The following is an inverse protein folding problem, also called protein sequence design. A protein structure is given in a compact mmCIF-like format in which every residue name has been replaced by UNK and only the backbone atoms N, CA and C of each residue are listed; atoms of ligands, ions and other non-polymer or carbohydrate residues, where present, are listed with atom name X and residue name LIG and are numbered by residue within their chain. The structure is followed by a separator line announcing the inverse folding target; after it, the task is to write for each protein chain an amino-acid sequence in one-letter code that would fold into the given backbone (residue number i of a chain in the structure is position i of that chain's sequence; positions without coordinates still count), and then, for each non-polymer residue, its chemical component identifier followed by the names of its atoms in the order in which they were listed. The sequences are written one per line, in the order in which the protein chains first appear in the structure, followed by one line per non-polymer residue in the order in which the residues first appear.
data_IF_587163943467
#
_entry.id   IF_587163943467
#
_cell.length_a   1.000
_cell.length_b   1.000
_cell.length_c   1.000
_cell.angle_alpha   90.00
_cell.angle_beta   90.00
_cell.angle_gamma   90.00
#
_symmetry.space_group_name_H-M   'P 1'
#
loop_
_entity.id
_entity.type
_entity.pdbx_description
1 polymer ?
#
# COMPACT_ATOMS: atom_id res chain seq x y z
N UNK A 1 -8.45 -58.57 59.81
CA UNK A 1 -7.51 -57.69 59.04
C UNK A 1 -7.90 -56.25 58.47
N UNK A 2 -6.83 -55.22 58.87
CA UNK A 2 -7.70 -53.43 59.46
C UNK A 2 -7.54 -52.69 58.40
N UNK A 3 -8.45 -51.64 58.05
CA UNK A 3 -8.09 -50.32 57.63
C UNK A 3 -6.62 -49.79 57.08
N UNK A 4 -7.04 -49.18 56.15
CA UNK A 4 -6.27 -47.75 55.85
C UNK A 4 -7.10 -46.83 55.18
N UNK A 5 -6.85 -45.53 55.62
CA UNK A 5 -7.21 -44.61 55.07
C UNK A 5 -5.88 -43.46 54.84
N UNK A 6 -6.25 -42.43 53.61
CA UNK A 6 -5.69 -40.93 53.44
C UNK A 6 -6.14 -41.02 51.97
N UNK A 7 -6.09 -39.58 51.65
CA UNK A 7 -6.18 -38.60 51.90
C UNK A 7 -6.93 -37.50 50.57
N UNK A 8 -7.33 -36.49 50.76
CA UNK A 8 -7.80 -35.88 49.89
C UNK A 8 -6.58 -35.08 48.66
N UNK A 9 -6.54 -34.73 47.43
CA UNK A 9 -5.43 -33.51 46.55
C UNK A 9 -6.29 -33.52 46.25
N UNK A 10 -7.01 -32.30 46.43
CA UNK A 10 -7.63 -31.01 45.48
C UNK A 10 -6.57 -30.12 44.40
N UNK A 11 -6.72 -30.79 43.34
CA UNK A 11 -5.46 -29.98 42.72
C UNK A 11 -6.52 -28.63 42.09
N UNK A 12 -5.82 -27.65 42.94
CA UNK A 12 -6.91 -26.09 42.79
C UNK A 12 -5.36 -25.19 41.57
N UNK A 13 -5.74 -25.72 40.63
CA UNK A 13 -4.69 -25.13 39.75
C UNK A 13 -4.48 -23.62 39.30
N UNK A 14 -3.59 -23.13 39.79
CA UNK A 14 -3.19 -21.84 39.85
C UNK A 14 -3.66 -21.11 38.53
N UNK A 15 -4.61 -20.61 38.19
CA UNK A 15 -4.46 -19.29 37.00
C UNK A 15 -3.74 -18.30 37.39
N UNK A 16 -1.77 -18.98 36.57
CA UNK A 16 -1.48 -17.50 36.76
C UNK A 16 -1.84 -16.88 35.39
N UNK A 17 -2.04 -15.35 36.44
CA UNK A 17 -2.54 -14.20 35.46
C UNK A 17 -1.61 -13.78 34.58
N UNK A 18 -1.24 -14.00 33.30
CA UNK A 18 -0.32 -13.50 32.73
C UNK A 18 -1.20 -12.11 32.55
N UNK A 19 -0.01 -11.42 33.33
CA UNK A 19 0.00 -9.85 33.14
C UNK A 19 0.21 -9.61 31.70
N UNK A 20 -0.69 -9.47 30.53
CA UNK A 20 -0.58 -8.41 29.36
C UNK A 20 -0.05 -7.25 29.51
N UNK A 21 1.17 -7.48 29.38
CA UNK A 21 1.42 -6.05 29.28
C UNK A 21 1.55 -5.55 28.42
N UNK A 22 0.50 -3.93 28.34
CA UNK A 22 -0.07 -3.41 27.60
C UNK A 22 1.67 -2.84 26.44
N UNK A 23 1.69 -2.53 24.96
CA UNK A 23 2.80 -2.10 24.46
C UNK A 23 2.36 -0.77 24.75
N UNK A 24 4.25 -0.19 24.76
CA UNK A 24 4.11 1.39 24.77
C UNK A 24 3.53 1.93 23.87
N UNK A 25 2.79 2.89 23.96
CA UNK A 25 1.92 3.77 22.99
C UNK A 25 3.51 4.29 22.18
N UNK A 26 3.18 4.07 20.79
CA UNK A 26 5.03 4.65 19.88
C UNK A 26 4.21 6.10 19.84
N UNK A 27 5.55 6.70 20.25
CA UNK A 27 6.01 8.15 20.01
C UNK A 27 5.74 8.68 18.77
N UNK A 28 4.81 9.78 18.50
CA UNK A 28 4.71 9.84 17.02
C UNK A 28 5.78 10.25 16.03
N UNK A 29 6.37 9.17 15.31
CA UNK A 29 7.49 8.87 14.09
C UNK A 29 6.72 9.99 13.06
N UNK A 30 7.63 11.04 12.79
CA UNK A 30 7.26 12.01 11.63
C UNK A 30 7.24 11.21 10.24
N UNK A 31 6.55 11.38 9.63
CA UNK A 31 7.21 10.50 8.10
C UNK A 31 8.23 10.97 7.62
N UNK A 32 8.37 10.27 6.95
CA UNK A 32 9.98 10.00 6.39
C UNK A 32 10.40 11.07 5.91
N UNK A 33 11.50 11.73 6.08
CA UNK A 33 11.46 13.20 5.64
C UNK A 33 11.95 12.91 3.61
N UNK A 34 10.98 13.49 3.17
CA UNK A 34 11.28 13.47 1.67
C UNK A 34 9.72 13.30 1.06
N UNK A 35 8.78 13.26 1.56
CA UNK A 35 7.65 13.39 0.88
C UNK A 35 7.41 14.91 0.92
N UNK A 36 7.07 16.20 0.50
CA UNK A 36 6.47 16.89 0.56
C UNK A 36 5.20 17.21 0.96
N UNK A 37 4.84 17.80 1.93
CA UNK A 37 3.46 18.07 2.27
C UNK A 37 2.67 18.47 0.89
N UNK A 38 2.22 17.75 0.75
CA UNK A 38 0.79 17.56 -0.34
C UNK A 38 -0.40 19.10 0.60
N UNK A 39 -0.18 20.32 0.05
CA UNK A 39 -0.71 21.25 0.79
C UNK A 39 -2.10 21.18 0.92
N UNK A 40 -3.34 20.05 0.01
CA UNK A 40 -4.10 19.85 0.37
C UNK A 40 -4.40 18.71 1.47
N UNK A 41 -3.03 18.27 2.18
CA UNK A 41 -3.12 17.11 2.99
C UNK A 41 -2.84 17.99 4.60
N UNK A 42 -4.15 17.72 5.59
CA UNK A 42 -4.00 18.32 7.25
C UNK A 42 -3.76 16.72 7.51
N UNK A 43 -2.69 17.04 8.51
CA UNK A 43 -2.16 16.28 10.00
C UNK A 43 -3.34 15.69 10.67
N UNK A 44 -3.57 14.76 11.20
CA UNK A 44 -4.64 14.64 12.03
C UNK A 44 -4.38 13.21 12.95
N UNK A 45 -4.65 13.18 14.21
CA UNK A 45 -4.19 12.00 14.96
C UNK A 45 -5.77 11.48 15.50
N UNK A 46 -5.24 9.65 14.98
CA UNK A 46 -6.76 9.20 15.00
C UNK A 46 -7.02 8.71 16.61
N UNK A 47 -8.17 9.55 17.18
CA UNK A 47 -8.70 9.21 18.37
C UNK A 47 -9.15 7.57 18.56
N UNK A 48 -10.08 7.33 17.99
CA UNK A 48 -10.99 6.48 17.82
C UNK A 48 -11.37 5.66 16.24
N UNK A 49 -12.00 4.82 15.95
CA UNK A 49 -12.06 4.03 14.57
C UNK A 49 -13.43 3.54 15.35
N UNK A 50 -14.43 4.27 14.69
CA UNK A 50 -16.27 3.78 15.00
C UNK A 50 -16.77 3.15 14.07
N UNK A 51 -16.18 2.55 12.96
CA UNK A 51 -16.32 1.74 11.81
C UNK A 51 -15.59 1.15 10.64
N UNK A 52 -15.69 0.67 10.41
CA UNK A 52 -14.87 0.22 9.18
C UNK A 52 -14.01 1.15 8.30
N UNK A 53 -15.02 2.02 8.02
CA UNK A 53 -14.60 3.26 7.04
C UNK A 53 -14.65 4.73 8.00
N UNK A 54 -15.01 4.08 9.22
CA UNK A 54 -14.88 5.78 10.29
C UNK A 54 -14.42 6.27 10.99
N UNK A 55 -13.76 6.97 11.33
CA UNK A 55 -12.92 7.25 12.39
C UNK A 55 -13.08 8.62 12.94
N UNK A 56 -12.77 8.85 14.08
CA UNK A 56 -12.80 9.99 14.97
C UNK A 56 -11.27 10.51 14.77
N UNK A 57 -10.96 11.40 14.46
CA UNK A 57 -9.64 12.33 14.76
C UNK A 57 -9.32 13.46 15.80
N UNK A 58 -8.55 13.93 15.82
CA UNK A 58 -8.60 14.94 16.88
C UNK A 58 -7.55 15.99 15.80
N UNK A 59 -8.44 17.13 15.21
CA UNK A 59 -7.78 17.96 14.42
C UNK A 59 -7.90 19.41 14.73
N UNK A 60 -6.90 20.45 14.93
CA UNK A 60 -6.90 21.55 15.30
C UNK A 60 -7.39 21.67 17.49
N UNK A 61 -7.47 20.84 18.14
CA UNK A 61 -8.23 20.30 19.19
C UNK A 61 -9.66 20.02 19.11
N UNK A 62 -10.43 19.91 17.61
CA UNK A 62 -11.92 18.86 17.46
C UNK A 62 -11.38 18.00 17.43
N UNK A 63 -12.75 16.82 18.29
CA UNK A 63 -12.79 15.66 17.51
C UNK A 63 -13.57 15.61 16.75
N UNK A 64 -13.40 15.10 15.30
CA UNK A 64 -14.47 14.96 14.34
C UNK A 64 -14.73 13.83 13.61
N UNK A 65 -15.58 13.27 13.54
CA UNK A 65 -15.98 11.94 12.65
C UNK A 65 -15.43 12.02 11.03
N UNK A 66 -15.01 11.53 10.49
CA UNK A 66 -14.15 11.23 9.51
C UNK A 66 -14.46 9.93 8.88
N UNK A 67 -15.46 9.84 7.72
CA UNK A 67 -15.65 8.95 6.83
C UNK A 67 -14.94 8.73 5.26
N UNK A 68 -14.55 7.63 5.13
CA UNK A 68 -13.38 7.28 4.02
C UNK A 68 -14.54 7.59 2.49
N UNK A 69 -13.91 8.56 1.64
CA UNK A 69 -13.88 8.87 0.37
C UNK A 69 -13.86 6.95 -0.79
N UNK A 70 -15.13 7.10 -1.39
CA UNK A 70 -14.71 6.28 -2.84
C UNK A 70 -15.01 5.02 -2.15
N UNK A 71 -14.92 4.26 -1.00
CA UNK A 71 -15.58 3.16 -0.86
C UNK A 71 -17.22 2.80 -0.25
N UNK A 72 -17.41 1.63 -0.65
CA UNK A 72 -18.93 0.95 0.61
C UNK A 72 -18.44 -0.23 0.40
N UNK A 73 -18.68 -0.65 2.07
CA UNK A 73 -18.62 -1.79 2.87
C UNK A 73 -19.90 -2.53 3.02
N UNK A 74 -21.03 -2.53 1.85
CA UNK A 74 -22.29 -2.51 1.76
C UNK A 74 -21.48 -4.51 1.84
N UNK A 75 -22.08 -5.00 2.51
CA UNK A 75 -21.76 -6.61 1.97
C UNK A 75 -22.75 -7.47 1.45
N UNK A 76 -22.51 -8.20 0.73
CA UNK A 76 -23.70 -9.24 -0.45
C UNK A 76 -23.71 -10.17 0.83
N UNK A 77 -25.23 -10.51 0.63
CA UNK A 77 -25.98 -11.93 1.69
C UNK A 77 -24.88 -12.81 2.20
N UNK A 78 -24.38 -13.42 0.47
CA UNK A 78 -23.60 -14.46 1.19
C UNK A 78 -22.53 -14.56 2.05
N UNK A 79 -22.05 -12.63 2.44
CA UNK A 79 -20.63 -12.53 3.02
C UNK A 79 -20.41 -13.06 4.51
N UNK A 80 -19.17 -13.42 4.67
CA UNK A 80 -18.99 -14.05 6.35
C UNK A 80 -19.58 -13.27 7.32
N UNK A 81 -20.20 -13.88 7.81
CA UNK A 81 -21.00 -12.95 8.96
C UNK A 81 -19.82 -12.04 9.68
N UNK A 82 -18.52 -12.84 10.13
CA UNK A 82 -17.69 -12.21 10.54
C UNK A 82 -16.42 -10.92 9.60
N UNK A 83 -17.16 -10.64 8.41
CA UNK A 83 -16.11 -9.69 7.49
C UNK A 83 -16.23 -8.60 7.69
N UNK A 84 -17.02 -8.09 8.77
CA UNK A 84 -17.37 -6.76 8.89
C UNK A 84 -16.39 -6.51 10.36
N UNK A 85 -16.58 -7.36 10.94
CA UNK A 85 -15.84 -6.92 12.11
C UNK A 85 -14.20 -7.43 11.82
N UNK A 86 -13.94 -8.14 11.07
CA UNK A 86 -12.43 -8.30 10.11
C UNK A 86 -12.01 -7.20 9.68
N UNK A 87 -12.51 -6.42 8.99
CA UNK A 87 -12.75 -4.98 8.36
C UNK A 87 -12.38 -3.56 9.37
N UNK A 88 -13.35 -3.96 10.50
CA UNK A 88 -13.24 -2.97 11.72
C UNK A 88 -11.84 -3.21 12.40
N UNK A 89 -11.68 -4.25 12.28
CA UNK A 89 -10.27 -4.52 13.61
C UNK A 89 -9.21 -4.39 12.62
N UNK A 90 -9.03 -4.80 11.49
CA UNK A 90 -7.92 -4.22 10.13
C UNK A 90 -7.87 -2.76 10.30
N UNK A 91 -8.85 -1.74 10.13
CA UNK A 91 -8.64 -0.25 9.93
C UNK A 91 -8.05 -0.18 11.56
N UNK A 92 -9.02 -0.93 12.56
CA UNK A 92 -8.33 -0.54 14.10
C UNK A 92 -6.17 -0.52 14.05
N UNK A 93 -6.59 -1.78 13.19
CA UNK A 93 -4.46 -1.82 13.47
C UNK A 93 -4.17 -1.04 12.48
N UNK A 94 -4.69 -0.60 11.33
CA UNK A 94 -4.16 0.44 10.38
C UNK A 94 -3.90 1.93 11.14
N UNK A 95 -4.86 2.31 11.48
CA UNK A 95 -4.52 3.62 11.78
C UNK A 95 -4.69 4.18 13.32
N UNK A 96 -5.31 3.33 14.24
CA UNK A 96 -5.75 3.36 15.25
C UNK A 96 -4.60 4.29 16.35
N UNK A 97 -4.96 5.01 17.00
CA UNK A 97 -3.96 5.77 17.79
C UNK A 97 -2.82 6.46 16.78
N UNK A 98 -2.90 6.12 15.61
CA UNK A 98 -1.68 7.04 14.91
C UNK A 98 -2.08 8.73 14.07
N UNK A 99 -1.22 9.03 13.71
CA UNK A 99 -1.03 10.18 13.08
C UNK A 99 -1.13 10.47 11.47
N UNK A 100 -2.53 10.50 10.81
CA UNK A 100 -2.64 10.06 9.38
C UNK A 100 -2.83 11.67 8.63
N UNK A 101 -2.81 11.42 7.60
CA UNK A 101 -2.89 12.74 6.42
C UNK A 101 -4.23 12.57 6.03
N UNK A 102 -5.11 14.11 6.09
CA UNK A 102 -6.73 13.91 5.68
C UNK A 102 -6.50 14.68 4.47
N UNK A 103 -6.76 14.51 3.24
CA UNK A 103 -7.19 14.98 2.09
C UNK A 103 -8.51 15.02 1.77
N UNK A 104 -8.69 16.20 0.95
CA UNK A 104 -10.21 16.79 1.08
C UNK A 104 -10.84 16.25 -0.39
N UNK A 105 -11.79 15.70 -0.92
CA UNK A 105 -12.31 15.21 -1.93
C UNK A 105 -12.96 16.85 -2.72
N UNK A 106 -13.21 16.22 -3.76
CA UNK A 106 -14.10 17.31 -4.39
C UNK A 106 -15.89 17.18 -4.27
N UNK A 107 -16.35 16.57 -3.41
CA UNK A 107 -17.40 16.97 -3.51
C UNK A 107 -17.57 17.69 -1.88
N UNK A 108 -19.00 18.43 -1.73
CA UNK A 108 -18.69 19.46 -0.38
C UNK A 108 -19.15 18.50 0.40
N UNK A 109 -18.69 18.96 1.92
CA UNK A 109 -18.98 18.27 3.20
C UNK A 109 -20.23 18.87 3.48
N UNK A 110 -21.37 18.06 3.16
CA UNK A 110 -22.88 18.58 3.81
C UNK A 110 -23.12 17.84 5.41
N UNK A 111 -22.37 17.74 6.07
CA UNK A 111 -22.31 17.54 7.68
C UNK A 111 -21.68 16.30 8.32
N UNK A 112 -20.68 15.55 7.29
CA UNK A 112 -19.43 14.13 7.44
C UNK A 112 -18.56 15.09 6.96
N UNK A 113 -17.51 14.69 7.23
CA UNK A 113 -16.28 15.31 6.89
C UNK A 113 -16.04 14.19 6.05
N UNK A 114 -15.77 14.40 4.85
CA UNK A 114 -15.42 12.82 3.45
C UNK A 114 -13.60 13.33 3.15
N UNK A 115 -13.19 12.16 3.29
CA UNK A 115 -11.57 12.36 3.11
C UNK A 115 -11.10 11.25 3.06
N UNK A 116 -9.81 11.71 2.15
CA UNK A 116 -9.00 10.59 1.46
C UNK A 116 -7.51 10.30 2.85
N UNK A 117 -7.86 9.24 3.43
CA UNK A 117 -6.89 8.87 4.59
C UNK A 117 -5.27 8.18 4.51
N UNK A 118 -4.75 8.89 4.69
CA UNK A 118 -3.35 8.62 4.16
C UNK A 118 -2.26 8.25 5.64
N UNK A 119 -1.80 6.99 5.48
CA UNK A 119 -0.98 6.84 6.33
C UNK A 119 0.82 6.73 5.62
N UNK A 120 1.30 7.74 5.78
CA UNK A 120 2.29 8.16 5.20
C UNK A 120 1.80 7.68 3.33
N UNK A 121 2.78 6.62 3.07
CA UNK A 121 2.59 6.65 1.69
C UNK A 121 1.39 5.69 1.36
N UNK A 122 0.55 4.82 2.31
CA UNK A 122 -0.92 4.28 2.28
C UNK A 122 -1.76 5.00 2.13
N UNK A 123 -2.73 4.71 1.37
CA UNK A 123 -3.94 5.21 1.39
C UNK A 123 -4.25 4.39 2.27
N UNK A 124 -5.07 4.37 3.24
CA UNK A 124 -5.81 3.86 3.57
C UNK A 124 -7.40 3.07 3.35
N UNK A 125 -8.22 3.97 2.51
CA UNK A 125 -9.23 3.45 1.91
C UNK A 125 -8.96 2.58 0.36
N UNK A 126 -7.73 2.71 0.18
CA UNK A 126 -7.49 1.35 -1.27
C UNK A 126 -7.12 0.25 -0.33
N UNK A 127 -6.25 0.16 0.87
CA UNK A 127 -6.21 -1.07 1.81
C UNK A 127 -7.39 -1.43 1.47
N UNK A 128 -8.46 -1.17 2.69
CA UNK A 128 -9.51 -1.41 2.84
C UNK A 128 -10.13 -2.56 1.10
N UNK A 129 -9.92 -1.84 0.31
CA UNK A 129 -10.79 -2.63 -1.02
C UNK A 129 -9.61 -3.77 -1.69
N UNK A 130 -8.32 -3.06 -1.48
CA UNK A 130 -7.25 -4.39 -1.89
C UNK A 130 -7.40 -5.21 -1.23
N UNK A 131 -7.95 -5.57 0.49
CA UNK A 131 -7.93 -6.81 0.94
C UNK A 131 -9.47 -7.58 1.03
N UNK A 132 -10.67 -6.62 0.03
CA UNK A 132 -11.60 -7.31 -0.15
C UNK A 132 -12.89 -7.01 0.69
N UNK A 133 -12.56 -6.07 1.52
CA UNK A 133 -13.29 -5.75 2.89
C UNK A 133 -14.40 -4.36 2.11
N UNK A 134 -13.76 -3.99 1.42
CA UNK A 134 -14.39 -2.62 0.35
C UNK A 134 -14.82 -2.80 -1.05
N UNK A 135 -15.87 -2.88 -1.63
CA UNK A 135 -15.68 -2.11 -3.12
C UNK A 135 -15.62 -0.86 -3.58
N UNK A 136 -15.46 -0.36 -5.26
CA UNK A 136 -15.24 1.00 -5.10
C UNK A 136 -16.95 1.98 -5.56
N UNK A 137 -16.53 3.01 -4.46
CA UNK A 137 -18.14 3.76 -4.73
C UNK A 137 -17.67 5.13 -4.75
N UNK A 138 -17.20 5.79 -6.07
CA UNK A 138 -16.51 7.02 -6.86
C UNK A 138 -17.97 7.48 -7.19
N UNK A 139 -18.27 9.34 -6.95
CA UNK A 139 -19.24 9.78 -7.94
C UNK A 139 -18.16 9.95 -9.27
N UNK A 140 -18.77 10.87 -10.29
CA UNK A 140 -18.22 10.81 -11.47
C UNK A 140 -17.12 11.91 -11.07
N UNK A 141 -17.27 13.13 -10.53
CA UNK A 141 -16.22 13.63 -10.01
C UNK A 141 -15.14 13.20 -9.66
N UNK A 142 -14.97 12.54 -8.64
CA UNK A 142 -14.04 12.11 -8.19
C UNK A 142 -12.96 10.87 -8.61
N UNK A 143 -12.08 11.69 -9.40
CA UNK A 143 -11.26 11.40 -10.33
C UNK A 143 -9.88 11.13 -9.86
N UNK A 144 -9.61 11.57 -8.37
CA UNK A 144 -8.33 11.62 -8.22
C UNK A 144 -7.14 10.41 -7.49
N UNK A 145 -7.87 9.63 -7.29
CA UNK A 145 -7.43 8.09 -6.43
C UNK A 145 -8.39 6.96 -7.21
N UNK A 146 -9.18 7.28 -8.36
CA UNK A 146 -9.80 6.14 -8.86
C UNK A 146 -9.54 5.36 -9.40
N UNK A 147 -8.32 5.49 -10.50
CA UNK A 147 -7.31 4.21 -10.41
C UNK A 147 -6.76 3.55 -9.36
N UNK A 148 -6.33 4.02 -8.47
CA UNK A 148 -5.59 3.47 -7.35
C UNK A 148 -6.43 2.61 -6.54
N UNK A 149 -8.02 3.04 -6.44
CA UNK A 149 -8.81 1.99 -5.77
C UNK A 149 -9.27 0.84 -6.88
N UNK A 150 -9.40 1.57 -7.95
CA UNK A 150 -9.67 0.31 -9.38
C UNK A 150 -9.07 -0.88 -9.43
N UNK A 151 -7.56 -0.51 -9.46
CA UNK A 151 -5.93 -1.29 -9.43
C UNK A 151 -6.36 -2.26 -7.91
N UNK A 152 -6.73 -1.74 -6.96
CA UNK A 152 -6.81 -2.61 -5.72
C UNK A 152 -7.87 -3.60 -5.69
N UNK A 153 -9.13 -3.11 -6.26
CA UNK A 153 -10.41 -3.91 -6.06
C UNK A 153 -10.12 -5.15 -7.23
N UNK A 154 -9.29 -5.00 -8.25
CA UNK A 154 -8.77 -5.94 -9.46
C UNK A 154 -7.80 -6.87 -8.80
N UNK A 155 -7.09 -6.76 -7.44
CA UNK A 155 -6.41 -6.80 -7.07
C UNK A 155 -6.85 -8.12 -6.31
N UNK A 156 -7.69 -7.63 -5.11
CA UNK A 156 -8.78 -8.06 -4.22
C UNK A 156 -9.58 -9.42 -5.26
N UNK A 157 -9.93 -9.14 -5.93
CA UNK A 157 -10.79 -10.01 -7.08
C UNK A 157 -9.87 -11.00 -7.32
N UNK A 158 -8.64 -10.87 -7.89
CA UNK A 158 -7.88 -11.89 -8.49
C UNK A 158 -7.25 -13.13 -7.31
N UNK A 159 -7.10 -12.59 -6.55
CA UNK A 159 -6.79 -12.99 -4.93
C UNK A 159 -7.66 -13.73 -4.37
N UNK A 160 -9.18 -13.75 -4.93
CA UNK A 160 -10.08 -14.14 -4.21
C UNK A 160 -10.34 -13.71 -2.27
N UNK A 161 -9.78 -12.49 -2.04
CA UNK A 161 -9.57 -11.89 -1.19
C UNK A 161 -11.09 -11.49 0.04
N UNK A 162 -11.74 -11.84 1.17
CA UNK A 162 -12.37 -10.96 1.78
C UNK A 162 -13.68 -11.22 0.38
N UNK A 163 -14.31 -10.00 0.59
CA UNK A 163 -15.55 -10.81 -0.02
C UNK A 163 -16.05 -11.34 -1.14
N UNK A 164 -14.31 -11.18 -2.12
CA UNK A 164 -14.55 -11.73 -3.16
C UNK A 164 -14.19 -13.45 -3.55
N UNK A 165 -13.26 -14.13 -1.95
CA UNK A 165 -13.74 -15.42 -1.99
C UNK A 165 -14.35 -16.69 -2.63
N UNK A 166 -15.67 -16.11 -2.11
CA UNK A 166 -16.82 -17.16 -2.54
C UNK A 166 -17.18 -17.38 -4.20
N UNK A 167 -17.00 -16.12 -4.85
CA UNK A 167 -17.27 -15.83 -6.42
C UNK A 167 -16.98 -16.43 -7.39
N UNK A 168 -16.38 -17.72 -7.39
CA UNK A 168 -15.44 -18.54 -7.80
C UNK A 168 -16.32 -20.38 -8.03
N UNK A 169 -17.49 -20.00 -8.63
CA UNK A 169 -18.03 -21.85 -8.81
C UNK A 169 -18.87 -21.18 -9.29
N UNK A 170 -18.99 -19.85 -10.36
CA UNK A 170 -19.47 -19.16 -11.49
C UNK A 170 -18.71 -18.92 -13.13
N UNK A 171 -17.90 -18.62 -12.84
CA UNK A 171 -16.88 -19.24 -14.48
C UNK A 171 -14.99 -18.75 -13.97
N UNK A 172 -14.91 -19.44 -14.27
CA UNK A 172 -13.04 -19.75 -14.11
C UNK A 172 -13.11 -19.79 -15.77
N UNK A 173 -12.75 -18.72 -16.81
CA UNK A 173 -12.39 -18.40 -17.86
C UNK A 173 -10.61 -18.80 -17.55
N UNK A 174 -10.02 -20.11 -17.85
CA UNK A 174 -8.51 -20.07 -17.49
C UNK A 174 -7.66 -18.99 -17.96
N UNK A 175 -7.12 -18.01 -17.52
CA UNK A 175 -6.00 -17.71 -17.97
C UNK A 175 -5.23 -18.39 -18.70
N UNK A 176 -4.27 -18.34 -20.13
CA UNK A 176 -3.32 -19.11 -20.56
C UNK A 176 -1.82 -18.85 -19.28
N UNK A 177 -1.69 -20.27 -18.72
CA UNK A 177 -0.67 -20.63 -18.30
C UNK A 177 0.97 -20.07 -19.10
N UNK A 178 1.70 -19.95 -18.92
CA UNK A 178 2.97 -19.26 -19.42
C UNK A 178 3.63 -20.85 -19.37
N UNK A 179 4.15 -21.55 -20.38
CA UNK A 179 4.26 -22.73 -21.36
C UNK A 179 5.96 -22.22 -20.69
N UNK A 180 6.56 -22.84 -19.61
CA UNK A 180 7.68 -23.11 -19.03
C UNK A 180 8.31 -24.15 -20.31
N UNK A 181 9.43 -23.41 -20.89
CA UNK A 181 10.03 -23.87 -22.07
C UNK A 181 11.34 -25.17 -21.42
N UNK A 182 11.12 -26.74 -22.08
CA UNK A 182 12.04 -27.19 -21.23
C UNK A 182 13.92 -27.09 -21.31
N UNK A 183 14.27 -27.42 -20.13
CA UNK A 183 15.36 -27.50 -20.10
C UNK A 183 16.41 -28.08 -21.19
N UNK A 184 17.63 -27.86 -21.83
CA UNK A 184 18.56 -28.49 -21.87
C UNK A 184 18.89 -29.99 -22.13
N UNK A 185 19.55 -30.48 -22.92
CA UNK A 185 19.63 -31.93 -22.89
C UNK A 185 21.08 -31.98 -23.25
N UNK A 186 22.10 -32.51 -22.98
CA UNK A 186 23.51 -32.73 -22.66
C UNK A 186 23.72 -33.24 -24.92
N UNK A 187 25.19 -32.75 -25.29
CA UNK A 187 25.36 -33.40 -26.41
C UNK A 187 26.17 -34.96 -25.80
N UNK A 188 26.28 -35.86 -26.49
CA UNK A 188 27.11 -37.39 -26.41
C UNK A 188 27.66 -37.39 -27.38
N UNK A 189 29.23 -37.80 -27.73
CA UNK A 189 29.77 -37.82 -29.28
C UNK A 189 29.70 -39.46 -29.28
N UNK A 190 29.46 -39.13 -30.73
CA UNK A 190 29.93 -40.03 -31.51
C UNK A 190 30.30 -39.34 -33.32
N UNK A 191 31.39 -40.07 -33.73
CA UNK A 191 31.97 -39.56 -35.22
C UNK A 191 32.65 -40.48 -36.21
N UNK A 192 32.46 -40.93 -37.25
CA UNK A 192 32.21 -39.58 -38.21
C UNK A 192 31.68 -40.07 -40.25
N UNK A 193 30.90 -39.45 -40.97
CA UNK A 193 31.24 -38.97 -42.04
C UNK A 193 31.92 -40.22 -43.14
N UNK A 194 31.20 -40.13 -44.18
CA UNK A 194 31.42 -38.83 -45.58
C UNK A 194 30.23 -38.60 -46.51
N UNK A 195 30.04 -37.10 -46.53
CA UNK A 195 30.42 -36.19 -47.64
C UNK A 195 29.63 -36.14 -48.84
N UNK A 196 28.89 -35.01 -48.63
CA UNK A 196 28.38 -34.33 -50.20
C UNK A 196 28.20 -33.27 -49.83
N UNK A 197 29.33 -31.75 -50.08
CA UNK A 197 28.81 -30.49 -50.49
C UNK A 197 30.01 -29.95 -51.91
N UNK A 198 30.16 -28.94 -52.19
CA UNK A 198 28.89 -28.03 -52.20
C UNK A 198 28.46 -27.32 -54.13
N UNK A 199 27.92 -25.97 -53.57
CA UNK A 199 27.93 -24.67 -54.78
C UNK A 199 26.61 -23.78 -54.60
N UNK A 200 26.79 -22.48 -54.98
CA UNK A 200 25.93 -21.83 -53.90
C UNK A 200 25.18 -20.78 -55.03
N UNK A 201 24.38 -19.94 -53.91
CA UNK A 201 23.67 -18.71 -54.27
C UNK A 201 24.21 -18.27 -55.51
N UNK A 202 23.46 -16.89 -56.41
CA UNK A 202 23.56 -15.74 -56.35
C UNK A 202 22.12 -14.83 -56.30
N UNK A 203 22.25 -13.97 -55.93
CA UNK A 203 21.50 -12.67 -56.63
C UNK A 203 22.29 -11.98 -56.78
N UNK A 204 22.35 -10.48 -57.59
CA UNK A 204 20.76 -10.30 -58.01
C UNK A 204 20.40 -9.33 -59.53
N UNK A 205 19.55 -9.09 -60.04
CA UNK A 205 19.56 -7.46 -60.46
C UNK A 205 17.54 -7.45 -61.09
N UNK A 206 17.64 -6.08 -60.85
CA UNK A 206 16.35 -5.79 -61.79
C UNK A 206 15.97 -5.60 -63.52
N UNK A 207 14.81 -5.40 -64.35
CA UNK A 207 14.53 -4.07 -64.57
C UNK A 207 13.16 -3.62 -64.44
N UNK A 208 13.65 -2.62 -64.45
CA UNK A 208 12.43 -1.36 -65.35
C UNK A 208 11.67 -1.59 -65.69
N UNK A 209 10.33 -1.37 -65.45
CA UNK A 209 9.35 -0.69 -66.93
C UNK A 209 8.08 -0.49 -66.44
N UNK A 210 7.97 0.75 -65.92
CA UNK A 210 6.54 1.34 -66.23
C UNK A 210 5.67 0.99 -67.37
N UNK A 211 4.22 1.10 -67.77
CA UNK A 211 3.97 2.98 -68.23
C UNK A 211 2.53 2.49 -67.05
N UNK A 212 1.93 3.85 -67.01
CA UNK A 212 1.19 4.64 -67.09
C UNK A 212 -0.29 4.05 -67.21
N UNK A 213 -1.24 4.66 -66.37
CA UNK A 213 -2.48 5.63 -66.72
C UNK A 213 -3.53 4.47 -67.33
N UNK A 214 -4.67 3.88 -66.36
CA UNK A 214 -6.13 4.00 -66.59
C UNK A 214 -6.74 4.42 -65.12
N UNK A 215 -7.45 5.51 -64.97
CA UNK A 215 -8.39 5.71 -63.55
C UNK A 215 -9.43 5.28 -64.05
N UNK A 216 -9.77 4.13 -62.88
CA UNK A 216 -10.92 2.94 -62.61
C UNK A 216 -12.02 3.87 -61.86
N UNK A 217 -13.22 4.23 -62.61
CA UNK A 217 -14.04 4.64 -62.53
C UNK A 217 -14.79 4.35 -61.05
N UNK A 218 -14.93 5.01 -59.81
CA UNK A 218 -15.68 5.04 -58.20
C UNK A 218 -17.26 4.60 -58.29
N UNK A 219 -17.56 3.16 -58.66
CA UNK A 219 -18.65 2.61 -58.39
C UNK A 219 -19.75 2.94 -56.97
N UNK A 220 -20.70 4.17 -57.50
CA UNK A 220 -21.19 4.57 -56.07
C UNK A 220 -21.67 3.42 -55.44
N UNK A 221 -21.38 3.86 -54.17
CA UNK A 221 -21.92 2.86 -52.54
C UNK A 221 -23.15 3.17 -52.58
N UNK A 222 -24.17 2.20 -52.27
CA UNK A 222 -25.00 2.13 -51.74
C UNK A 222 -25.26 2.98 -50.24
N UNK A 223 -26.15 3.40 -50.32
CA UNK A 223 -26.98 4.65 -49.13
C UNK A 223 -26.99 3.46 -47.71
N UNK A 224 -26.57 3.92 -46.65
CA UNK A 224 -26.30 3.21 -45.27
C UNK A 224 -28.15 3.43 -44.66
N UNK A 225 -28.72 2.71 -44.01
CA UNK A 225 -29.67 2.44 -43.28
C UNK A 225 -29.69 3.97 -42.10
N UNK A 226 -30.66 4.67 -42.71
CA UNK A 226 -31.23 6.04 -41.60
C UNK A 226 -31.44 5.52 -40.24
N UNK A 227 -30.29 5.83 -39.76
CA UNK A 227 -30.57 5.87 -37.92
C UNK A 227 -31.50 7.15 -37.57
N UNK A 228 -32.37 6.85 -37.27
CA UNK A 228 -33.67 7.90 -37.13
C UNK A 228 -32.92 8.20 -36.03
N UNK A 229 -32.83 9.67 -35.67
CA UNK A 229 -32.24 10.81 -35.05
C UNK A 229 -33.63 10.80 -33.93
N UNK A 230 -33.59 10.77 -32.91
CA UNK A 230 -34.59 11.32 -31.93
C UNK A 230 -34.69 12.61 -32.06
N UNK A 231 -35.64 13.44 -31.86
CA UNK A 231 -36.24 14.70 -32.05
C UNK A 231 -35.34 15.66 -31.25
N UNK A 232 -34.83 16.24 -31.61
CA UNK A 232 -34.36 17.43 -30.84
C UNK A 232 -34.87 18.31 -30.21
N UNK A 233 -34.14 17.99 -28.70
CA UNK A 233 -35.25 19.17 -27.74
C UNK A 233 -35.24 20.65 -28.00
N UNK A 234 -36.42 20.77 -27.95
CA UNK A 234 -36.55 21.87 -27.97
C UNK A 234 -35.60 22.83 -27.73
N UNK A 235 -35.11 24.20 -28.64
CA UNK A 235 -34.37 24.90 -28.07
C UNK A 235 -34.82 25.84 -27.14
N UNK A 236 -34.43 26.48 -26.07
CA UNK A 236 -34.64 27.48 -25.37
C UNK A 236 -35.12 28.57 -25.58
N UNK A 237 -36.18 29.21 -25.39
CA UNK A 237 -36.25 30.33 -25.98
C UNK A 237 -35.85 31.86 -25.25
N UNK A 238 -35.49 32.43 -26.28
CA UNK A 238 -34.14 33.77 -26.28
C UNK A 238 -34.86 34.20 -24.85
N UNK A 239 -33.84 34.54 -24.04
CA UNK A 239 -34.78 35.17 -22.71
C UNK A 239 -35.48 36.82 -23.25
N UNK A 240 -36.81 37.19 -23.14
CA UNK A 240 -36.94 38.56 -22.80
C UNK A 240 -35.83 39.88 -22.73
N UNK A 241 -36.02 40.85 -24.04
CA UNK A 241 -35.36 41.74 -23.99
C UNK A 241 -35.35 42.50 -22.68
N UNK A 242 -34.03 42.64 -21.96
CA UNK A 242 -34.13 43.72 -20.30
C UNK A 242 -34.59 44.78 -20.53
N UNK A 243 -35.73 45.48 -19.92
CA UNK A 243 -36.25 46.78 -19.60
C UNK A 243 -34.94 47.68 -19.33
N UNK A 244 -35.37 48.92 -20.20
CA UNK A 244 -34.47 49.87 -19.86
C UNK A 244 -34.29 50.71 -18.48
N UNK A 245 -33.29 50.58 -17.75
CA UNK A 245 -32.63 50.98 -16.42
C UNK A 245 -33.40 52.46 -16.35
N UNK A 246 -34.64 52.03 -15.47
CA UNK A 246 -35.21 53.63 -14.35
C UNK A 246 -34.27 53.91 -13.90
N UNK A 247 -34.14 55.16 -13.96
CA UNK A 247 -33.18 55.84 -12.60
C UNK A 247 -33.52 55.47 -11.45
N UNK A 248 -32.80 54.65 -10.46
CA UNK A 248 -32.54 55.06 -9.21
C UNK A 248 -32.98 56.80 -9.01
N UNK A 249 -33.21 56.60 -7.72
CA UNK A 249 -32.86 58.26 -7.32
C UNK A 249 -31.30 58.32 -6.48
N UNK A 250 -30.76 58.75 -6.65
CA UNK A 250 -29.50 59.29 -5.77
C UNK A 250 -29.81 58.70 -4.48
N UNK A 251 -29.67 58.06 -3.68
CA UNK A 251 -29.20 57.66 -2.75
C UNK A 251 -28.01 57.99 -2.04
N UNK A 252 -27.58 59.61 -1.53
CA UNK A 252 -26.56 60.30 -1.01
C UNK A 252 -26.11 58.82 -0.48
N UNK A 253 -24.56 58.92 -0.43
CA UNK A 253 -23.70 57.79 0.64
C UNK A 253 -24.32 58.10 2.48
N UNK A 254 -24.74 57.09 2.74
CA UNK A 254 -25.01 56.98 4.32
C UNK A 254 -23.43 57.72 4.82
N UNK A 255 -23.48 58.75 5.83
CA UNK A 255 -21.97 58.80 6.33
C UNK A 255 -21.37 57.43 6.85
N UNK A 256 -20.40 57.11 7.26
CA UNK A 256 -20.01 55.93 7.81
C UNK A 256 -20.50 55.43 9.12
N UNK A 257 -21.09 54.49 9.66
CA UNK A 257 -21.50 54.48 11.26
C UNK A 257 -20.56 55.19 12.14
N UNK A 258 -20.19 55.73 12.89
CA UNK A 258 -19.46 56.31 13.97
C UNK A 258 -19.40 54.60 14.69
N UNK A 259 -17.97 54.48 14.88
CA UNK A 259 -17.88 53.78 15.82
C UNK A 259 -17.70 53.60 17.09
N UNK A 260 -18.80 53.14 17.73
CA UNK A 260 -18.79 53.25 18.49
C UNK A 260 -18.08 52.50 19.66
N UNK A 261 -16.66 53.46 20.75
CA UNK A 261 -16.16 52.75 21.50
C UNK A 261 -16.66 51.65 21.79
N UNK A 262 -16.35 50.31 21.62
CA UNK A 262 -16.29 49.05 22.16
C UNK A 262 -15.23 48.77 23.36
N UNK A 263 -15.72 49.44 24.63
CA UNK A 263 -15.84 49.34 26.04
C UNK A 263 -14.35 47.99 26.03
N UNK A 264 -13.25 48.20 26.59
CA UNK A 264 -12.41 47.05 26.89
C UNK A 264 -12.85 45.68 27.33
N UNK A 265 -13.19 44.27 26.62
CA UNK A 265 -13.58 43.39 27.52
C UNK A 265 -12.68 43.02 28.94
N UNK A 266 -12.94 42.55 29.76
CA UNK A 266 -12.24 42.18 30.85
C UNK A 266 -11.63 41.47 30.94
N UNK A 267 -9.88 41.10 30.53
CA UNK A 267 -8.82 40.59 31.06
C UNK A 267 -9.23 39.11 31.39
N UNK A 268 -9.36 37.93 30.98
CA UNK A 268 -9.83 36.80 31.43
C UNK A 268 -8.37 36.79 32.86
N UNK A 269 -8.96 36.64 33.92
CA UNK A 269 -7.69 36.23 35.33
C UNK A 269 -7.17 34.73 34.44
N UNK A 270 -6.00 34.87 34.98
CA UNK A 270 -4.91 33.65 34.81
C UNK A 270 -5.87 32.46 35.27
N UNK A 271 -5.67 31.40 34.48
CA UNK A 271 -6.62 30.27 35.18
C UNK A 271 -5.65 29.58 35.57
N UNK A 272 -5.31 29.27 36.93
CA UNK A 272 -4.08 28.64 37.83
C UNK A 272 -4.69 26.96 37.34
N UNK A 273 -3.83 26.53 36.62
CA UNK A 273 -3.55 24.97 36.52
C UNK A 273 -3.51 24.45 37.81
N UNK A 274 -4.21 23.41 38.45
CA UNK A 274 -3.72 23.00 39.50
C UNK A 274 -2.33 22.01 38.95
N UNK A 275 -1.46 21.65 39.97
CA UNK A 275 -0.29 21.28 39.69
C UNK A 275 -0.79 19.83 39.69
N UNK A 276 0.07 18.74 39.03
CA UNK A 276 -0.38 17.41 38.57
C UNK A 276 -0.46 16.66 39.70
N UNK A 277 -1.12 15.67 40.43
CA UNK A 277 -1.39 15.01 41.70
C UNK A 277 0.32 14.29 41.67
N UNK A 278 0.73 14.43 42.61
CA UNK A 278 2.02 13.78 42.84
C UNK A 278 2.20 12.14 43.14
N UNK A 279 1.74 11.21 41.64
CA UNK A 279 2.08 10.45 42.14
C UNK A 279 3.51 9.57 42.98
N UNK A 280 3.07 8.70 44.06
CA UNK A 280 4.23 8.04 44.46
C UNK A 280 5.00 7.71 43.85
N UNK A 281 6.48 7.82 43.51
CA UNK A 281 7.12 6.67 42.67
C UNK A 281 6.64 5.53 43.50
N UNK A 282 7.09 4.15 42.35
CA UNK A 282 6.88 2.92 42.98
C UNK A 282 8.33 2.65 43.41
N UNK A 283 8.13 1.72 44.68
CA UNK A 283 9.26 1.60 45.37
C UNK A 283 10.33 0.76 44.15
N UNK A 284 11.49 1.26 44.31
CA UNK A 284 12.29 0.88 43.57
C UNK A 284 12.93 -0.79 43.98
N UNK A 285 13.25 -1.80 42.95
CA UNK A 285 13.61 -3.14 43.27
C UNK A 285 14.84 -2.43 44.09
N UNK A 286 15.19 -3.93 45.04
CA UNK A 286 16.57 -3.65 45.47
C UNK A 286 17.55 -4.23 45.19
N UNK A 287 19.18 -3.55 45.44
CA UNK A 287 19.98 -3.51 44.52
C UNK A 287 20.21 -5.01 43.93
N UNK A 288 20.59 -5.44 43.07
CA UNK A 288 20.41 -6.87 42.54
C UNK A 288 21.85 -6.86 42.62
N UNK A 289 22.18 -8.21 43.76
CA UNK A 289 23.70 -8.71 44.27
C UNK A 289 24.36 -8.93 43.24
N UNK A 290 25.78 -8.48 43.45
CA UNK A 290 26.96 -8.40 42.37
C UNK A 290 27.31 -9.72 42.51
N UNK A 291 27.37 -10.31 41.22
CA UNK A 291 27.70 -11.74 40.66
C UNK A 291 29.17 -11.68 41.11
N UNK A 292 29.59 -12.91 42.03
CA UNK A 292 30.47 -13.23 42.65
C UNK A 292 31.61 -13.62 41.63
N UNK A 293 32.80 -13.31 41.57
CA UNK A 293 33.66 -13.45 40.55
C UNK A 293 33.84 -15.28 40.27
N UNK A 294 33.48 -15.55 38.87
CA UNK A 294 34.02 -16.87 38.61
C UNK A 294 35.41 -17.20 38.72
N UNK A 295 35.44 -18.47 39.24
CA UNK A 295 36.83 -18.55 39.39
C UNK A 295 37.48 -19.53 38.50
N UNK A 296 38.23 -19.08 37.55
CA UNK A 296 38.89 -19.19 36.11
C UNK A 296 39.65 -20.75 36.15
N UNK A 297 38.78 -21.33 36.15
CA UNK A 297 39.35 -23.09 35.47
C UNK A 297 40.78 -22.62 34.39
N UNK A 298 41.36 -23.36 35.20
CA UNK A 298 43.24 -23.15 34.14
C UNK A 298 43.33 -24.30 32.91
N UNK A 299 43.35 -23.34 31.77
CA UNK A 299 43.09 -24.42 30.41
C UNK A 299 43.87 -25.57 30.75
N UNK A 300 43.52 -27.24 30.25
CA UNK A 300 44.06 -27.69 30.13
C UNK A 300 45.33 -27.75 28.92
N UNK A 301 46.28 -28.10 28.75
CA UNK A 301 47.20 -27.83 27.40
C UNK A 301 46.45 -29.08 26.10
N UNK A 302 46.63 -27.98 25.18
CA UNK A 302 46.68 -28.13 24.04
C UNK A 302 47.69 -29.56 23.15
N UNK A 303 46.98 -30.51 22.81
CA UNK A 303 48.78 -31.15 22.05
C UNK A 303 48.75 -30.17 21.05
N UNK A 304 50.42 -30.41 20.77
CA UNK A 304 51.20 -29.73 19.82
C UNK A 304 51.10 -30.28 18.12
N UNK A 305 50.56 -29.40 17.64
CA UNK A 305 50.39 -29.98 15.86
C UNK A 305 52.09 -30.48 15.86
N UNK A 306 52.14 -32.23 14.99
CA UNK A 306 53.39 -31.98 14.57
C UNK A 306 54.32 -30.64 13.33
N UNK A 307 55.66 -30.69 12.98
CA UNK A 307 56.33 -29.69 12.40
C UNK A 307 55.30 -30.03 11.02
N UNK A 308 56.10 -29.10 10.02
CA UNK A 308 55.68 -29.16 8.55
C UNK A 308 57.08 -30.35 7.52
N UNK A 309 57.01 -30.85 6.90
CA UNK A 309 57.80 -31.40 6.15
C UNK A 309 59.15 -30.74 5.85
N UNK A 310 60.05 -30.73 5.56
CA UNK A 310 61.65 -30.83 5.34
C UNK A 310 62.03 -30.04 3.28
N UNK A 311 61.66 -28.89 2.86
CA UNK A 311 61.92 -28.52 1.50
C UNK A 311 63.10 -29.14 1.18
N UNK A 312 62.90 -30.59 0.35
CA UNK A 312 63.88 -31.40 -0.48
C UNK A 312 64.06 -29.96 -1.60
N UNK A 313 65.62 -30.16 -1.34
CA UNK A 313 66.50 -29.59 -2.65
C UNK A 313 65.90 -30.01 -4.14
N UNK A 314 66.35 -28.81 -4.89
CA UNK A 314 66.85 -28.81 -6.36
C UNK A 314 67.59 -29.64 -7.36
N UNK A 315 66.56 -30.49 -8.16
CA UNK A 315 67.81 -31.20 -8.30
C UNK A 315 68.66 -30.78 -9.75
N UNK A 316 69.85 -31.36 -9.84
CA UNK A 316 70.77 -30.83 -10.64
C UNK A 316 70.00 -31.03 -12.34
N UNK A 317 70.22 -29.77 -12.76
CA UNK A 317 69.83 -30.02 -14.69
C UNK A 317 71.36 -31.11 -15.55
N UNK A 318 70.28 -31.05 -16.63
CA UNK A 318 70.91 -32.18 -17.35
C UNK A 318 72.64 -31.77 -17.58
N UNK A 319 73.13 -32.55 -18.01
CA UNK A 319 74.56 -32.85 -18.36
C UNK A 319 74.57 -32.55 -20.18
N UNK A 320 75.64 -31.93 -20.57
CA UNK A 320 75.26 -31.94 -22.02
C UNK A 320 75.75 -33.23 -22.88
N UNK A 321 75.06 -33.95 -23.85
CA UNK A 321 75.50 -34.73 -24.18
C UNK A 321 77.14 -34.49 -25.19
N UNK A 322 78.09 -35.82 -25.58
CA UNK A 322 79.03 -35.16 -26.52
C UNK A 322 78.63 -35.43 -27.86
N UNK A 323 79.13 -34.10 -29.21
CA UNK A 323 79.00 -34.08 -30.17
C UNK A 323 79.72 -35.37 -31.17
N UNK A 324 79.04 -36.18 -31.77
CA UNK A 324 79.71 -37.23 -32.71
C UNK A 324 80.09 -36.45 -34.06
N UNK A 325 81.37 -36.33 -33.70
CA UNK A 325 81.71 -36.16 -35.68
C UNK A 325 81.85 -37.27 -36.64
N UNK A 326 81.83 -36.99 -37.77
CA UNK A 326 81.70 -37.70 -39.10
C UNK A 326 83.10 -38.62 -38.67
N UNK A 327 82.93 -40.12 -39.55
CA UNK A 327 83.73 -40.10 -40.76
C UNK A 327 83.29 -41.36 -41.68
#
# INVERSE_FOLDING_TARGET
MPALLLALGASLGLLAGACVATPPVPKPALPPRGATPDPDRHLARVAEVLAPDTIVVEYAGYRRAVRYLGVDLTLPPDAPPSLADEALDFNRRLVGGRVVELERGTARDDGELRRWVWLADKLANAELVRLGYATVALSPDETRHRETLQAAEGEARAARRGRWSYIATATAVPSPTPTAAPATATPTVASPQPTSTPRPAPAPVAPTSTPTTRPATPTPRPPAPTATQPPAAPTPAAPPPTPPAGGQPEQQPLPPPTATPVAPQPTPAPVTVPPPPIVPRPPQPPPTATPAPQRTATPAAQPTAPPPPTATPPRPGPSPQPTQGST
#
